data_IF_456895650889
#
_entry.id   IF_456895650889
#
_cell.length_a   1.000
_cell.length_b   1.000
_cell.length_c   1.000
_cell.angle_alpha   90.00
_cell.angle_beta   90.00
_cell.angle_gamma   90.00
#
_symmetry.space_group_name_H-M   'P 1'
#
loop_
_entity.id
_entity.type
_entity.pdbx_description
1 polymer ?
#
# COMPACT_ATOMS: atom_id res chain seq x y z
N UNK A 1 -22.33 -13.44 5.23
CA UNK A 1 -21.23 -13.01 6.02
C UNK A 1 -21.62 -11.70 6.98
N UNK A 2 -21.48 -11.90 8.06
CA UNK A 2 -21.57 -10.89 9.44
C UNK A 2 -20.57 -9.51 9.29
N UNK A 3 -20.79 -8.51 8.17
CA UNK A 3 -19.77 -7.40 8.55
C UNK A 3 -19.81 -6.78 10.19
N UNK A 4 -19.26 -7.50 10.87
CA UNK A 4 -19.25 -6.25 12.30
C UNK A 4 -18.18 -5.52 11.99
N UNK A 5 -18.40 -4.25 12.23
CA UNK A 5 -17.99 -2.78 11.96
C UNK A 5 -17.52 -2.64 13.11
N UNK A 6 -15.79 -3.19 13.32
CA UNK A 6 -15.47 -3.20 14.85
C UNK A 6 -15.62 -1.61 14.79
N UNK A 7 -16.42 -1.30 15.72
CA UNK A 7 -16.47 0.35 16.51
C UNK A 7 -15.30 0.89 16.63
N UNK A 8 -15.18 2.02 15.58
CA UNK A 8 -13.54 2.43 15.56
C UNK A 8 -13.85 3.81 17.15
N UNK A 9 -13.06 2.92 18.02
CA UNK A 9 -12.72 3.78 19.25
C UNK A 9 -12.35 5.21 18.97
N UNK A 10 -12.99 6.47 18.72
CA UNK A 10 -12.57 7.62 18.80
C UNK A 10 -11.80 8.19 19.67
N UNK A 11 -11.40 7.36 20.86
CA UNK A 11 -10.94 8.00 21.90
C UNK A 11 -9.27 8.18 21.72
N UNK A 12 -8.69 9.31 21.40
CA UNK A 12 -7.38 9.55 21.75
C UNK A 12 -6.91 9.58 22.99
N UNK A 13 -6.33 8.09 23.16
CA UNK A 13 -5.59 8.17 24.57
C UNK A 13 -4.57 9.07 24.28
N UNK A 14 -4.23 10.15 25.15
CA UNK A 14 -2.85 11.01 24.78
C UNK A 14 -2.22 9.66 25.70
N UNK A 15 -0.54 9.96 25.18
CA UNK A 15 -0.15 8.82 25.88
C UNK A 15 0.49 9.21 27.30
N UNK A 16 0.88 8.42 28.10
CA UNK A 16 0.94 8.28 29.62
C UNK A 16 1.71 9.50 30.14
N UNK A 17 2.78 9.82 29.15
CA UNK A 17 3.60 10.49 29.78
C UNK A 17 3.34 11.91 29.00
N UNK A 18 2.07 12.19 28.91
CA UNK A 18 1.62 13.94 28.52
C UNK A 18 1.28 14.00 29.68
N UNK A 19 1.11 13.75 30.60
CA UNK A 19 0.52 14.09 32.33
C UNK A 19 1.69 14.30 33.10
N UNK A 20 1.13 15.12 33.49
CA UNK A 20 2.35 16.23 34.96
C UNK A 20 2.34 15.10 35.81
N UNK A 21 1.51 13.68 36.08
CA UNK A 21 1.96 12.83 37.01
C UNK A 21 2.55 11.73 36.59
N UNK A 22 3.25 11.54 35.55
CA UNK A 22 4.03 10.56 35.18
C UNK A 22 5.53 10.36 36.05
N UNK A 23 4.90 9.56 36.84
CA UNK A 23 6.55 8.75 37.41
C UNK A 23 7.55 7.68 36.42
N UNK A 24 6.91 7.63 35.15
CA UNK A 24 7.73 6.74 34.17
C UNK A 24 7.20 5.39 34.16
N UNK A 25 7.51 4.66 33.68
CA UNK A 25 7.40 2.76 33.69
C UNK A 25 8.04 2.14 34.22
N UNK A 26 7.46 1.27 35.15
CA UNK A 26 8.15 0.09 36.10
C UNK A 26 8.81 -0.80 34.69
N UNK A 27 9.60 -1.64 35.49
CA UNK A 27 10.55 -2.53 34.44
C UNK A 27 9.48 -3.89 33.55
N UNK A 28 8.40 -4.25 34.43
CA UNK A 28 7.38 -4.79 33.87
C UNK A 28 6.54 -4.62 33.25
N UNK A 29 5.76 -3.22 33.37
CA UNK A 29 5.15 -2.45 32.55
C UNK A 29 5.82 -2.37 31.28
N UNK A 30 7.48 -1.91 31.01
CA UNK A 30 7.69 -2.10 29.57
C UNK A 30 8.28 -3.05 28.90
N UNK A 31 8.47 -4.07 29.91
CA UNK A 31 8.38 -5.66 28.85
C UNK A 31 6.76 -6.23 28.94
N UNK A 32 5.55 -6.03 29.24
CA UNK A 32 4.24 -5.78 29.22
C UNK A 32 4.37 -5.39 27.68
N UNK A 33 3.96 -3.96 27.63
CA UNK A 33 4.16 -2.78 26.63
C UNK A 33 4.78 -3.65 25.49
N UNK A 34 6.24 -4.08 25.47
CA UNK A 34 7.31 -4.49 24.59
C UNK A 34 6.49 -5.70 23.90
N UNK A 35 6.23 -6.91 24.46
CA UNK A 35 5.27 -7.87 24.27
C UNK A 35 3.74 -7.47 23.75
N UNK A 36 3.21 -7.05 23.83
CA UNK A 36 1.87 -6.18 23.19
C UNK A 36 1.95 -5.85 21.93
N UNK A 37 2.92 -4.38 21.73
CA UNK A 37 3.83 -4.48 20.71
C UNK A 37 4.32 -5.54 19.49
N UNK A 38 4.91 -6.55 20.09
CA UNK A 38 5.40 -7.44 19.03
C UNK A 38 3.65 -8.31 18.80
N UNK A 39 2.99 -8.20 19.64
CA UNK A 39 2.01 -9.70 19.10
C UNK A 39 1.11 -8.88 17.62
N UNK A 40 1.05 -7.52 18.26
CA UNK A 40 0.27 -6.61 17.40
C UNK A 40 1.21 -6.33 15.80
N UNK A 41 2.54 -6.36 16.28
CA UNK A 41 3.01 -6.44 14.86
C UNK A 41 3.11 -7.94 13.90
N UNK A 42 2.93 -9.22 14.67
CA UNK A 42 2.40 -10.34 14.14
C UNK A 42 0.95 -10.28 13.49
N UNK A 43 0.29 -10.16 14.19
CA UNK A 43 -0.75 -10.31 13.54
C UNK A 43 -1.03 -8.97 12.83
N UNK A 44 -0.96 -7.47 12.59
CA UNK A 44 -0.68 -6.89 11.48
C UNK A 44 0.55 -7.44 9.73
N UNK A 45 1.09 -7.97 10.47
CA UNK A 45 1.92 -8.68 9.57
C UNK A 45 1.36 -9.94 8.88
N UNK A 46 0.82 -10.65 9.85
CA UNK A 46 -0.56 -11.88 9.33
C UNK A 46 -1.04 -11.32 8.47
N UNK A 47 -1.81 -10.47 8.58
CA UNK A 47 -3.22 -9.35 8.10
C UNK A 47 -2.78 -9.41 6.72
N UNK A 48 -1.43 -8.59 6.20
CA UNK A 48 -0.96 -8.51 5.63
C UNK A 48 -0.55 -9.80 4.17
N UNK A 49 0.08 -10.20 4.76
CA UNK A 49 0.48 -11.28 4.28
C UNK A 49 -0.93 -11.88 3.72
N UNK A 50 -1.95 -12.26 4.10
CA UNK A 50 -3.23 -12.87 3.96
C UNK A 50 -3.97 -11.63 3.24
N UNK A 51 -3.70 -10.58 2.93
CA UNK A 51 -4.62 -9.75 2.05
C UNK A 51 -3.56 -9.96 0.94
N UNK A 52 -2.16 -9.86 0.86
CA UNK A 52 -1.25 -10.24 -0.55
C UNK A 52 -1.66 -10.98 -1.15
N UNK A 53 -1.58 -12.23 -0.44
CA UNK A 53 -2.07 -13.47 -1.14
C UNK A 53 -3.16 -13.40 -1.90
N UNK A 54 -4.41 -12.81 -1.01
CA UNK A 54 -5.80 -12.73 -1.88
C UNK A 54 -5.75 -11.81 -2.60
N UNK A 55 -5.24 -10.69 -2.77
CA UNK A 55 -4.67 -9.94 -4.05
C UNK A 55 -4.42 -10.81 -5.04
N UNK A 56 -2.99 -11.58 -5.13
CA UNK A 56 -2.51 -12.00 -5.82
C UNK A 56 -3.21 -13.39 -6.13
N UNK A 57 -4.33 -14.10 -5.33
CA UNK A 57 -5.31 -14.96 -5.94
C UNK A 57 -6.56 -14.84 -6.85
N UNK A 58 -6.69 -13.11 -6.44
CA UNK A 58 -8.22 -12.61 -6.69
C UNK A 58 -7.29 -11.78 -8.06
N UNK A 59 -6.24 -11.30 -8.22
CA UNK A 59 -5.97 -10.05 -9.40
C UNK A 59 -5.83 -11.16 -10.53
N UNK A 60 -5.90 -10.26 -11.58
CA UNK A 60 -5.79 -11.03 -12.94
C UNK A 60 -5.04 -11.98 -13.43
N UNK A 61 -3.77 -12.10 -12.73
CA UNK A 61 -2.96 -13.35 -13.22
C UNK A 61 -2.78 -14.69 -12.69
N UNK A 62 -4.64 -14.78 -11.62
CA UNK A 62 -5.13 -15.86 -11.36
C UNK A 62 -5.83 -16.65 -12.25
N UNK A 63 -6.16 -16.26 -13.23
CA UNK A 63 -7.60 -16.82 -14.03
C UNK A 63 -6.96 -16.72 -15.37
N UNK A 64 -6.26 -17.83 -16.03
CA UNK A 64 -5.37 -18.86 -17.47
C UNK A 64 -6.83 -18.89 -18.08
N UNK A 65 -7.13 -18.13 -19.32
CA UNK A 65 -8.30 -18.64 -19.67
C UNK A 65 -8.92 -17.28 -20.92
N UNK A 66 -7.86 -17.08 -22.11
CA UNK A 66 -8.32 -16.71 -23.63
C UNK A 66 -8.97 -14.92 -23.11
N UNK A 67 -8.63 -14.13 -22.74
CA UNK A 67 -9.28 -12.90 -23.62
C UNK A 67 -7.53 -11.56 -23.76
N UNK A 68 -7.84 -10.85 -24.67
CA UNK A 68 -6.70 -10.51 -25.79
C UNK A 68 -6.18 -10.10 -24.91
N UNK A 69 -4.44 -9.26 -24.89
CA UNK A 69 -4.23 -8.67 -24.62
C UNK A 69 -3.58 -7.21 -24.95
N UNK A 70 -4.61 -6.84 -25.56
CA UNK A 70 -5.09 -5.14 -26.02
C UNK A 70 -6.33 -4.93 -25.82
N UNK A 71 -7.35 -5.70 -24.83
CA UNK A 71 -8.37 -4.60 -24.48
C UNK A 71 -8.30 -4.78 -22.71
N UNK A 72 -7.06 -5.14 -22.17
CA UNK A 72 -6.80 -5.38 -20.79
C UNK A 72 -6.08 -4.09 -20.92
N UNK A 73 -4.82 -3.75 -21.59
CA UNK A 73 -4.10 -2.81 -21.88
C UNK A 73 -5.25 -0.86 -21.65
N UNK A 74 -5.73 -1.12 -22.05
CA UNK A 74 -6.91 0.10 -22.31
C UNK A 74 -7.61 -0.03 -20.87
N UNK A 75 -8.25 -0.82 -20.73
CA UNK A 75 -9.36 -0.85 -19.66
C UNK A 75 -8.26 -0.68 -18.14
N UNK A 76 -7.41 -0.85 -18.12
CA UNK A 76 -5.76 -0.59 -16.98
C UNK A 76 -5.78 0.81 -16.70
N UNK A 77 -5.55 1.35 -18.03
CA UNK A 77 -5.09 2.61 -17.96
C UNK A 77 -5.94 3.05 -17.67
N UNK A 78 -6.95 3.03 -17.77
CA UNK A 78 -7.95 3.73 -17.65
C UNK A 78 -8.48 4.35 -16.02
N UNK A 79 -8.38 3.02 -15.23
CA UNK A 79 -8.79 2.71 -13.77
C UNK A 79 -7.30 3.50 -13.23
N UNK A 80 -5.79 3.20 -13.91
CA UNK A 80 -5.34 3.77 -12.93
C UNK A 80 -4.81 5.16 -12.84
N UNK A 81 -4.98 5.48 -14.06
CA UNK A 81 -5.82 7.28 -14.61
C UNK A 81 -6.83 7.36 -13.38
N UNK A 82 -7.72 7.14 -13.25
CA UNK A 82 -8.75 7.61 -12.26
C UNK A 82 -8.17 7.70 -10.60
N UNK A 83 -7.38 6.69 -10.54
CA UNK A 83 -6.89 6.32 -8.94
C UNK A 83 -5.63 7.34 -8.90
N UNK A 84 -4.98 7.75 -9.12
CA UNK A 84 -3.97 7.85 -8.57
C UNK A 84 -3.50 9.67 -8.52
N UNK A 85 -2.94 9.70 -7.25
CA UNK A 85 -3.28 11.10 -7.02
C UNK A 85 -1.40 11.77 -8.04
N UNK A 86 -1.70 13.02 -8.26
CA UNK A 86 -0.76 14.11 -8.74
C UNK A 86 0.52 14.05 -9.03
N UNK A 87 0.91 13.35 -7.55
CA UNK A 87 2.79 12.84 -7.19
C UNK A 87 2.86 11.71 -8.24
N UNK A 88 1.80 10.98 -8.76
CA UNK A 88 2.07 9.44 -9.75
C UNK A 88 1.82 9.38 -11.03
N UNK A 89 1.12 10.77 -11.31
CA UNK A 89 1.71 11.23 -12.44
C UNK A 89 2.72 12.07 -13.52
N UNK A 90 2.80 12.54 -12.34
CA UNK A 90 4.56 13.02 -12.01
C UNK A 90 5.61 12.08 -12.32
N UNK A 91 5.25 10.60 -11.43
CA UNK A 91 6.38 9.84 -11.35
C UNK A 91 6.08 9.40 -12.86
N UNK A 92 5.09 8.83 -13.50
CA UNK A 92 5.34 8.31 -14.53
C UNK A 92 5.41 9.01 -15.76
N UNK A 93 4.88 10.53 -15.70
CA UNK A 93 5.52 11.06 -17.13
C UNK A 93 7.17 11.21 -17.18
N UNK A 94 7.75 11.27 -15.64
CA UNK A 94 9.34 11.21 -15.34
C UNK A 94 10.18 10.10 -16.00
N UNK A 95 9.27 9.17 -15.48
CA UNK A 95 9.87 7.64 -16.30
C UNK A 95 10.05 7.31 -17.52
N UNK A 96 8.95 7.87 -18.18
CA UNK A 96 8.19 8.02 -19.94
C UNK A 96 9.35 9.19 -20.46
N UNK A 97 9.18 10.38 -19.88
CA UNK A 97 10.50 10.86 -20.67
C UNK A 97 11.91 10.54 -20.94
N UNK A 98 12.32 9.79 -19.95
CA UNK A 98 13.71 9.19 -20.33
C UNK A 98 14.02 8.37 -21.18
N UNK A 99 12.49 7.74 -21.20
CA UNK A 99 12.63 6.45 -22.56
C UNK A 99 12.49 7.32 -23.96
N UNK A 100 11.07 8.27 -23.82
CA UNK A 100 11.15 9.10 -25.11
C UNK A 100 11.94 9.86 -25.65
N UNK A 101 12.90 10.55 -24.82
CA UNK A 101 14.05 11.48 -25.07
C UNK A 101 14.85 10.15 -26.16
N UNK A 102 15.50 9.41 -25.32
CA UNK A 102 16.11 7.70 -25.95
C UNK A 102 15.88 7.79 -27.53
N UNK A 103 14.41 7.31 -27.32
CA UNK A 103 13.61 7.07 -28.77
C UNK A 103 13.78 8.34 -29.74
N UNK A 104 13.29 9.43 -29.31
CA UNK A 104 13.59 10.55 -30.07
C UNK A 104 15.08 10.72 -30.43
N UNK A 105 16.04 10.75 -29.81
CA UNK A 105 17.67 10.98 -30.34
C UNK A 105 17.80 10.30 -30.88
N UNK A 106 17.37 8.93 -31.26
CA UNK A 106 17.85 7.90 -32.43
C UNK A 106 17.05 8.17 -33.36
N UNK A 107 15.82 8.90 -33.73
CA UNK A 107 15.15 9.51 -34.84
C UNK A 107 15.72 10.81 -35.31
N UNK A 108 15.88 11.76 -34.29
CA UNK A 108 16.58 12.67 -34.79
C UNK A 108 17.78 12.52 -35.22
N UNK A 109 19.21 11.71 -34.97
CA UNK A 109 20.56 11.34 -35.36
C UNK A 109 20.28 10.90 -36.80
N UNK A 110 19.51 10.61 -37.36
CA UNK A 110 19.07 10.03 -38.99
C UNK A 110 18.89 11.01 -39.72
N UNK A 111 19.27 12.14 -39.95
CA UNK A 111 19.47 13.35 -40.90
C UNK A 111 20.81 13.82 -40.93
#
# INVERSE_FOLDING_TARGET
MTNEIVPVNDHKEEAPHNTKEFKGYSIEELRYQRALIALRKDFCRSKMVHNADRVRKRGFFGRNGTTSRVAHVGGLATKIISGLGYLDYVMIGMSAFGTGRKIFKFFRGKK
#
